data_IF_782054612243
#
_entry.id   IF_782054612243
#
_cell.length_a   1.000
_cell.length_b   1.000
_cell.length_c   1.000
_cell.angle_alpha   90.00
_cell.angle_beta   90.00
_cell.angle_gamma   90.00
#
_symmetry.space_group_name_H-M   'P 1'
#
loop_
_entity.id
_entity.type
_entity.pdbx_description
1 polymer ?
#
# COMPACT_ATOMS: atom_id res chain seq x y z
N UNK A 1 27.48 -15.90 -26.90
CA UNK A 1 26.38 -15.12 -26.06
C UNK A 1 24.95 -14.75 -26.67
N UNK A 2 24.74 -15.68 -28.15
CA UNK A 2 23.82 -15.70 -28.97
C UNK A 2 23.03 -17.06 -28.29
N UNK A 3 23.69 -17.76 -28.33
CA UNK A 3 23.76 -18.67 -28.00
C UNK A 3 22.72 -19.38 -26.14
N UNK A 4 22.99 -18.50 -25.45
CA UNK A 4 22.23 -18.38 -24.35
C UNK A 4 20.64 -18.17 -24.62
N UNK A 5 20.40 -17.21 -25.74
CA UNK A 5 18.74 -16.61 -25.90
C UNK A 5 18.06 -17.22 -26.86
N UNK A 6 19.12 -18.23 -27.86
CA UNK A 6 18.98 -19.26 -28.66
C UNK A 6 18.48 -20.78 -28.18
N UNK A 7 18.66 -20.83 -27.23
CA UNK A 7 18.01 -21.63 -26.26
C UNK A 7 16.29 -22.01 -26.49
N UNK A 8 15.97 -22.91 -27.36
CA UNK A 8 14.61 -23.26 -27.12
C UNK A 8 13.83 -23.68 -26.02
N UNK A 9 13.49 -22.44 -25.13
CA UNK A 9 12.93 -22.91 -23.78
C UNK A 9 11.97 -23.91 -23.81
N UNK A 10 12.47 -25.26 -23.17
CA UNK A 10 11.85 -26.42 -22.89
C UNK A 10 10.39 -26.49 -22.82
N UNK A 11 10.17 -27.18 -22.79
CA UNK A 11 8.40 -27.49 -22.19
C UNK A 11 8.51 -26.83 -20.88
N UNK A 12 9.33 -27.51 -19.88
CA UNK A 12 9.05 -27.37 -18.78
C UNK A 12 9.29 -25.94 -18.14
N UNK A 13 10.66 -25.28 -18.93
CA UNK A 13 10.81 -23.81 -18.73
C UNK A 13 9.48 -23.14 -19.05
N UNK A 14 8.61 -22.98 -20.24
CA UNK A 14 7.63 -22.62 -20.10
C UNK A 14 6.45 -22.76 -19.61
N UNK A 15 6.21 -23.74 -18.94
CA UNK A 15 5.39 -24.24 -17.87
C UNK A 15 5.94 -23.17 -16.69
N UNK A 16 6.69 -23.55 -16.09
CA UNK A 16 7.40 -22.80 -14.78
C UNK A 16 7.39 -20.83 -15.27
N UNK A 17 7.31 -20.32 -16.33
CA UNK A 17 7.26 -19.39 -16.43
C UNK A 17 5.65 -18.52 -16.37
N UNK A 18 4.82 -19.74 -16.94
CA UNK A 18 4.06 -19.66 -17.03
C UNK A 18 2.84 -19.45 -15.70
N UNK A 19 3.63 -20.43 -14.49
CA UNK A 19 2.82 -21.05 -13.39
C UNK A 19 3.34 -19.25 -12.70
N UNK A 20 4.75 -19.02 -12.80
CA UNK A 20 5.31 -17.80 -11.79
C UNK A 20 4.20 -16.77 -12.34
N UNK A 21 4.06 -16.55 -13.61
CA UNK A 21 3.42 -15.34 -14.49
C UNK A 21 2.11 -15.14 -13.83
N UNK A 22 1.35 -16.19 -13.48
CA UNK A 22 0.02 -16.66 -13.05
C UNK A 22 -0.15 -16.29 -11.74
N UNK A 23 0.96 -16.80 -11.10
CA UNK A 23 0.87 -15.86 -9.49
C UNK A 23 1.59 -14.83 -8.93
N UNK A 24 2.34 -14.00 -10.02
CA UNK A 24 2.21 -12.65 -9.76
C UNK A 24 1.31 -11.79 -10.11
N UNK A 25 0.44 -12.51 -11.19
CA UNK A 25 -0.48 -11.74 -11.74
C UNK A 25 -2.04 -11.93 -10.45
N UNK A 26 -1.82 -13.16 -9.84
CA UNK A 26 -2.87 -13.24 -9.18
C UNK A 26 -2.62 -12.79 -7.67
N UNK A 27 -1.40 -12.02 -7.35
CA UNK A 27 -0.71 -11.71 -5.82
C UNK A 27 -0.99 -10.40 -6.40
N UNK A 28 -0.49 -10.12 -7.53
CA UNK A 28 -0.62 -8.14 -8.05
C UNK A 28 -2.44 -7.98 -7.76
N UNK A 29 -3.53 -8.71 -8.04
CA UNK A 29 -4.76 -8.56 -7.89
C UNK A 29 -5.16 -8.48 -6.58
N UNK A 30 -4.80 -9.70 -6.27
CA UNK A 30 -5.31 -9.73 -4.65
C UNK A 30 -4.36 -8.28 -3.47
N UNK A 31 -3.27 -7.72 -3.92
CA UNK A 31 -2.65 -6.49 -3.29
C UNK A 31 -3.62 -5.24 -3.56
N UNK A 32 -3.98 -5.41 -5.31
CA UNK A 32 -4.53 -4.06 -5.82
C UNK A 32 -6.44 -3.86 -4.81
N UNK A 33 -6.75 -5.33 -4.92
CA UNK A 33 -8.28 -5.29 -3.48
C UNK A 33 -7.87 -4.96 -2.51
N UNK A 34 -6.66 -5.64 -1.82
CA UNK A 34 -6.54 -5.02 -0.32
C UNK A 34 -6.76 -3.21 -0.66
N UNK A 35 -5.76 -2.85 -1.43
CA UNK A 35 -5.66 -1.26 -0.85
C UNK A 35 -6.99 -0.69 -1.75
N UNK A 36 -7.56 -1.24 -2.54
CA UNK A 36 -8.81 -1.02 -3.02
C UNK A 36 -9.74 -0.80 -1.77
N UNK A 37 -9.62 -1.77 -1.13
CA UNK A 37 -10.43 -1.65 0.23
C UNK A 37 -10.39 -0.76 1.23
N UNK A 38 -8.62 -0.51 1.86
CA UNK A 38 -8.23 -0.20 2.54
C UNK A 38 -8.89 1.96 1.63
N UNK A 39 -8.86 2.63 0.63
CA UNK A 39 -9.26 3.31 0.43
C UNK A 39 -10.66 3.80 0.65
N UNK A 40 -11.62 2.28 0.24
CA UNK A 40 -13.00 2.61 0.55
C UNK A 40 -13.69 2.83 1.58
N UNK A 41 -12.94 2.02 3.21
CA UNK A 41 -12.94 2.41 4.14
C UNK A 41 -12.66 3.63 4.76
N UNK A 42 -11.42 4.24 4.20
CA UNK A 42 -11.39 5.74 4.17
C UNK A 42 -12.35 6.66 3.24
N UNK A 43 -13.31 6.02 2.65
CA UNK A 43 -14.50 7.16 2.20
C UNK A 43 -14.03 7.38 0.56
N UNK A 44 -12.61 7.36 0.15
CA UNK A 44 -12.01 7.48 -1.04
C UNK A 44 -12.39 6.25 -2.35
N UNK A 45 -12.36 6.42 -3.23
CA UNK A 45 -12.70 5.63 -4.34
C UNK A 45 -11.50 4.72 -4.44
N UNK A 46 -12.04 3.54 -4.77
CA UNK A 46 -11.11 1.96 -4.66
C UNK A 46 -10.14 2.51 -6.09
N UNK A 47 -10.64 2.78 -6.98
CA UNK A 47 -9.42 3.08 -8.06
C UNK A 47 -8.87 3.95 -7.94
N UNK A 48 -8.35 4.62 -6.84
CA UNK A 48 -6.88 5.41 -6.71
C UNK A 48 -5.61 4.55 -6.34
N UNK A 49 -6.48 3.15 -6.05
CA UNK A 49 -5.26 2.13 -5.62
C UNK A 49 -4.36 2.30 -7.11
N UNK A 50 -5.00 2.02 -8.07
CA UNK A 50 -3.83 1.65 -9.15
C UNK A 50 -3.54 2.78 -10.15
N UNK A 51 -3.33 3.90 -9.51
CA UNK A 51 -2.82 5.39 -9.84
C UNK A 51 -1.90 5.64 -8.85
N UNK A 52 -0.64 5.19 -9.39
CA UNK A 52 0.65 5.18 -8.56
C UNK A 52 0.93 7.00 -7.22
N UNK A 53 0.77 7.46 -8.43
CA UNK A 53 0.96 9.09 -8.20
C UNK A 53 -0.42 9.46 -7.49
N UNK A 54 -1.22 9.53 -7.49
CA UNK A 54 -2.41 9.66 -7.39
C UNK A 54 -2.85 9.11 -6.05
N UNK A 55 -2.33 8.03 -5.94
CA UNK A 55 -2.58 6.82 -4.86
C UNK A 55 -2.30 7.72 -3.30
N UNK A 56 -0.68 8.21 -3.71
CA UNK A 56 -0.26 9.01 -2.49
C UNK A 56 -0.42 10.30 -2.18
N UNK A 57 -1.13 10.78 -3.22
CA UNK A 57 -1.86 12.10 -2.59
C UNK A 57 -3.32 11.80 -1.75
N UNK A 58 -4.21 10.81 -2.21
CA UNK A 58 -5.28 10.43 -1.32
C UNK A 58 -4.49 9.61 -0.59
N UNK A 59 -3.53 9.51 -0.16
CA UNK A 59 -3.26 8.43 1.35
C UNK A 59 -2.89 9.83 2.43
N UNK A 60 -2.10 10.80 1.38
CA UNK A 60 -1.79 11.89 2.58
C UNK A 60 -2.78 12.54 3.14
N UNK A 61 -3.89 12.72 2.30
CA UNK A 61 -5.24 13.29 2.64
C UNK A 61 -6.15 12.17 3.51
N UNK A 62 -5.75 11.15 3.74
CA UNK A 62 -6.32 9.59 4.62
C UNK A 62 -5.57 10.40 5.68
N UNK A 63 -4.15 10.36 5.86
CA UNK A 63 -3.79 10.82 7.20
C UNK A 63 -3.95 12.03 7.81
N UNK A 64 -4.32 12.83 6.97
CA UNK A 64 -4.24 14.76 7.17
C UNK A 64 -2.92 14.94 6.93
N UNK A 65 -1.89 14.70 6.43
CA UNK A 65 -0.97 15.22 6.54
C UNK A 65 -0.59 16.05 5.01
N UNK A 66 -0.03 17.28 4.84
CA UNK A 66 -0.23 18.00 4.13
C UNK A 66 0.63 17.64 2.09
N UNK A 67 -0.48 17.78 1.15
CA UNK A 67 0.16 17.35 -0.27
C UNK A 67 1.51 17.74 -0.40
N UNK A 68 2.25 18.67 0.33
CA UNK A 68 3.48 18.89 -0.29
C UNK A 68 4.61 17.63 0.29
N UNK A 69 4.26 16.85 1.01
CA UNK A 69 5.18 15.82 1.30
C UNK A 69 5.31 14.71 0.31
N UNK A 70 4.26 14.88 -0.77
CA UNK A 70 4.79 14.11 -2.02
C UNK A 70 6.17 14.71 -2.88
N UNK A 71 6.47 15.82 -2.73
CA UNK A 71 8.05 16.23 -3.28
C UNK A 71 9.05 15.54 -2.22
N UNK A 72 8.68 14.79 -0.92
CA UNK A 72 9.88 14.31 -0.23
C UNK A 72 10.35 12.82 -0.38
N UNK A 73 9.23 12.26 -1.49
CA UNK A 73 9.17 11.35 -1.79
C UNK A 73 10.29 11.03 -2.87
N UNK A 74 11.01 11.91 -3.50
CA UNK A 74 11.46 12.51 -4.82
C UNK A 74 13.04 12.06 -3.75
N UNK A 75 13.29 12.45 -2.80
CA UNK A 75 14.34 12.29 -2.00
C UNK A 75 14.49 11.33 -1.55
N UNK A 76 15.85 10.13 -1.84
CA UNK A 76 15.75 8.87 -1.45
C UNK A 76 15.92 8.53 -0.07
N UNK A 77 16.95 9.44 0.71
CA UNK A 77 16.55 9.23 2.28
C UNK A 77 15.58 9.13 2.76
N UNK A 78 15.33 10.17 2.37
CA UNK A 78 14.02 10.58 3.23
C UNK A 78 12.79 10.39 2.73
N UNK A 79 12.75 9.59 1.67
CA UNK A 79 11.87 8.53 1.82
C UNK A 79 11.72 7.54 2.21
N UNK A 80 12.36 6.44 2.96
CA UNK A 80 12.51 5.40 3.76
C UNK A 80 11.59 6.17 5.13
N UNK A 81 12.49 7.42 5.68
CA UNK A 81 11.67 7.66 6.84
C UNK A 81 10.28 7.98 6.51
N UNK A 82 9.68 8.95 5.60
CA UNK A 82 8.58 9.82 5.64
C UNK A 82 7.59 8.12 5.35
N UNK A 83 8.32 6.77 4.43
CA UNK A 83 7.22 5.55 4.30
C UNK A 83 6.98 5.25 6.02
N UNK A 84 7.39 5.44 6.84
CA UNK A 84 7.95 4.76 7.76
C UNK A 84 6.57 5.47 8.90
N UNK A 85 6.34 6.99 8.32
CA UNK A 85 5.93 8.30 9.33
C UNK A 85 4.38 7.55 8.25
N UNK A 86 4.63 7.92 7.13
CA UNK A 86 3.13 7.71 6.69
C UNK A 86 2.58 6.27 6.75
N UNK A 87 2.89 4.64 7.29
CA UNK A 87 2.23 3.82 7.20
C UNK A 87 1.84 4.05 8.64
N UNK A 88 2.34 4.60 9.83
CA UNK A 88 2.38 4.24 11.09
C UNK A 88 1.13 5.51 11.27
N UNK A 89 1.00 6.72 10.84
CA UNK A 89 -0.03 7.29 10.52
C UNK A 89 -1.36 6.86 9.83
N UNK A 90 -1.21 5.92 8.96
CA UNK A 90 -2.29 4.96 8.18
C UNK A 90 -2.62 4.09 9.49
N UNK A 91 -1.94 3.54 9.90
CA UNK A 91 -2.35 2.27 11.24
C UNK A 91 -3.14 3.12 12.08
N UNK A 92 -2.49 4.26 12.29
CA UNK A 92 -3.07 4.99 13.77
C UNK A 92 -4.72 5.74 13.27
N UNK A 93 -4.91 5.94 11.96
CA UNK A 93 -5.80 6.41 11.32
C UNK A 93 -7.14 4.94 11.35
N UNK A 94 -6.63 4.16 11.30
CA UNK A 94 -7.38 2.74 11.17
C UNK A 94 -7.52 2.07 12.73
N UNK A 95 -7.06 3.10 13.77
CA UNK A 95 -7.01 2.29 14.97
C UNK A 95 -6.27 1.72 15.18
N UNK A 96 -5.03 1.47 15.14
CA UNK A 96 -4.16 0.46 14.71
C UNK A 96 -3.08 0.79 15.19
N UNK A 97 -2.08 0.35 16.23
CA UNK A 97 -1.28 0.48 16.79
C UNK A 97 0.29 0.83 15.69
N UNK A 98 1.51 1.67 16.62
CA UNK A 98 2.19 1.78 15.96
C UNK A 98 3.31 0.65 15.48
N UNK A 99 3.24 -0.25 16.09
CA UNK A 99 4.05 -1.33 15.91
C UNK A 99 3.15 -2.11 14.53
N UNK A 100 2.15 -1.94 14.43
CA UNK A 100 0.85 -2.27 13.14
C UNK A 100 1.79 -1.42 12.03
N UNK A 101 1.89 0.09 12.24
CA UNK A 101 2.56 1.21 10.87
C UNK A 101 3.62 0.80 10.80
N UNK A 102 4.85 -0.21 11.32
CA UNK A 102 6.25 -0.66 10.97
C UNK A 102 6.10 -1.30 10.24
N UNK A 103 4.79 -2.49 10.87
CA UNK A 103 4.63 -3.90 9.52
C UNK A 103 4.13 -3.72 8.36
N UNK A 104 3.49 -2.44 8.33
CA UNK A 104 2.80 -2.05 7.15
C UNK A 104 4.54 -1.09 6.49
N UNK A 105 5.35 -0.84 6.46
CA UNK A 105 6.26 -0.61 6.23
C UNK A 105 7.42 -1.84 5.20
N UNK A 106 7.32 -2.59 6.50
CA UNK A 106 8.53 -3.76 5.91
C UNK A 106 7.73 -4.77 5.26
N UNK A 107 5.92 -5.00 5.70
CA UNK A 107 5.52 -6.71 5.72
C UNK A 107 4.66 -6.09 4.80
N UNK A 108 4.09 -5.26 3.96
CA UNK A 108 3.05 -4.50 3.56
C UNK A 108 2.44 -5.53 2.91
N UNK A 109 3.05 -6.52 2.19
CA UNK A 109 2.73 -7.87 1.44
C UNK A 109 1.55 -8.62 2.71
N UNK A 110 1.27 -8.48 3.90
CA UNK A 110 1.06 -9.06 4.78
C UNK A 110 0.09 -8.22 5.17
N UNK A 111 0.58 -7.00 6.12
CA UNK A 111 -0.31 -6.06 7.05
C UNK A 111 -1.27 -5.64 5.84
N UNK A 112 -1.06 -4.83 4.72
CA UNK A 112 -2.03 -4.21 3.84
C UNK A 112 -3.30 -5.24 3.79
N UNK A 113 -2.92 -6.34 3.59
CA UNK A 113 -4.62 -7.20 3.15
C UNK A 113 -4.79 -7.20 4.69
N UNK A 114 -4.35 -7.49 5.57
CA UNK A 114 -4.79 -7.46 6.44
C UNK A 114 -5.63 -6.18 7.49
N UNK A 115 -5.19 -5.19 7.21
CA UNK A 115 -6.22 -3.73 7.03
C UNK A 115 -6.85 -3.82 6.13
N UNK A 116 -6.87 -4.39 5.10
CA UNK A 116 -8.33 -4.00 3.75
C UNK A 116 -9.26 -4.47 4.39
N UNK A 117 -8.88 -6.22 4.13
CA UNK A 117 -9.85 -7.36 4.42
C UNK A 117 -10.33 -7.34 5.85
N UNK A 118 -9.49 -6.86 7.10
CA UNK A 118 -9.60 -7.15 8.20
C UNK A 118 -10.68 -6.06 9.01
N UNK A 119 -10.91 -6.42 9.86
CA UNK A 119 -12.07 -5.15 10.62
C UNK A 119 -12.13 -4.47 11.02
N UNK A 120 -10.40 -3.75 10.57
CA UNK A 120 -9.65 -2.21 11.05
C UNK A 120 -10.56 -1.22 10.35
N UNK A 121 -11.13 -0.20 10.84
CA UNK A 121 -12.05 1.03 10.52
C UNK A 121 -11.21 2.22 10.59
N UNK A 122 -12.02 2.88 9.55
CA UNK A 122 -11.46 4.31 9.72
C UNK A 122 -11.66 5.07 10.32
N UNK A 123 -10.74 5.72 11.28
CA UNK A 123 -11.62 6.52 12.36
C UNK A 123 -11.45 8.22 12.34
N UNK A 124 -10.72 8.34 11.27
CA UNK A 124 -10.30 9.54 10.73
C UNK A 124 -8.74 10.05 10.68
N UNK A 125 -8.25 11.37 10.33
CA UNK A 125 -6.78 11.51 9.82
C UNK A 125 -6.24 12.07 11.62
N UNK A 126 -4.81 10.88 11.41
CA UNK A 126 -4.58 10.95 12.64
C UNK A 126 -3.67 12.80 13.15
N UNK A 127 -3.37 13.56 11.59
CA UNK A 127 -2.53 14.51 11.98
C UNK A 127 -3.29 15.98 11.96
N UNK A 128 -4.97 15.22 12.16
CA UNK A 128 -5.60 16.75 11.98
C UNK A 128 -5.70 17.51 13.39
N UNK A 129 -4.95 18.42 13.52
CA UNK A 129 -5.00 19.19 14.26
C UNK A 129 -5.80 19.56 15.13
N UNK A 130 -6.12 19.49 16.57
CA UNK A 130 -6.69 19.88 17.81
C UNK A 130 -8.01 19.02 18.18
N UNK A 131 -8.36 18.01 16.87
CA UNK A 131 -9.82 17.39 16.91
C UNK A 131 -9.11 16.04 17.43
N UNK A 132 -10.06 15.06 18.75
CA UNK A 132 -9.70 13.97 18.98
C UNK A 132 -10.18 13.21 17.37
N UNK A 133 -9.40 11.77 17.58
CA UNK A 133 -10.09 10.73 16.62
C UNK A 133 -11.40 10.94 16.77
N UNK A 134 -12.26 11.31 15.80
CA UNK A 134 -13.57 10.83 15.80
C UNK A 134 -13.95 9.18 15.27
N UNK A 135 -14.52 9.41 17.05
CA UNK A 135 -15.42 7.79 17.32
C UNK A 135 -15.82 7.70 16.29
N UNK A 136 -15.87 6.17 15.64
CA UNK A 136 -15.92 5.66 14.66
C UNK A 136 -17.90 5.46 14.41
N UNK A 137 -18.35 6.16 13.22
CA UNK A 137 -19.52 6.18 12.54
C UNK A 137 -19.84 4.62 12.07
#
# INVERSE_FOLDING_TARGET
MGDLFDQDLGPLQILVFAICGFIFLAFTVFMIAALWKVYRKAGKPGWVAIIPIYNYIVLLEIIGRPLWWIFLFLVPLANIVFSFIIHIDLAKSFGKSTGFGVGLTLLSIIFFPILGFGDARYLGPVNRSGLPPRASY
#
